data_IF_403660631334
#
_entry.id   IF_403660631334
#
_cell.length_a   1.000
_cell.length_b   1.000
_cell.length_c   1.000
_cell.angle_alpha   90.00
_cell.angle_beta   90.00
_cell.angle_gamma   90.00
#
_symmetry.space_group_name_H-M   'P 1'
#
loop_
_entity.id
_entity.type
_entity.pdbx_description
1 polymer ?
#
# COMPACT_ATOMS: atom_id res chain seq x y z
N UNK A 1 -25.62 5.59 -13.11
CA UNK A 1 -24.46 4.93 -12.02
C UNK A 1 -24.04 6.47 -11.19
N UNK A 2 -24.18 7.00 -10.76
CA UNK A 2 -23.97 8.57 -9.77
C UNK A 2 -22.40 8.40 -9.99
N UNK A 3 -21.75 9.34 -10.63
CA UNK A 3 -20.21 9.46 -10.89
C UNK A 3 -19.95 10.40 -9.51
N UNK A 4 -19.11 9.72 -8.68
CA UNK A 4 -18.35 10.16 -7.60
C UNK A 4 -17.26 11.06 -7.99
N UNK A 5 -16.83 12.10 -6.72
CA UNK A 5 -16.09 13.09 -6.78
C UNK A 5 -14.86 12.96 -7.70
N UNK A 6 -14.44 11.56 -7.19
CA UNK A 6 -12.90 11.13 -8.44
C UNK A 6 -13.67 10.30 -9.51
N UNK A 7 -14.53 10.17 -10.12
CA UNK A 7 -14.88 9.70 -11.44
C UNK A 7 -13.63 10.42 -12.32
N UNK A 8 -13.54 9.04 -13.35
CA UNK A 8 -12.10 9.47 -14.21
C UNK A 8 -11.05 9.33 -13.85
N UNK A 9 -10.69 9.52 -11.89
CA UNK A 9 -9.14 8.93 -11.57
C UNK A 9 -8.78 7.86 -11.60
N UNK A 10 -7.60 7.35 -12.14
CA UNK A 10 -7.02 5.93 -12.06
C UNK A 10 -5.52 6.11 -10.73
N UNK A 11 -5.75 4.34 -10.08
CA UNK A 11 -4.71 4.23 -8.76
C UNK A 11 -3.98 3.33 -9.09
N UNK A 12 -2.96 3.37 -8.86
CA UNK A 12 -2.14 2.63 -8.26
C UNK A 12 -1.64 2.11 -7.38
N UNK A 13 -2.39 1.24 -6.46
CA UNK A 13 -1.94 0.69 -5.34
C UNK A 13 -0.85 -1.00 -4.94
N UNK A 14 0.13 -0.37 -4.86
CA UNK A 14 1.31 -0.94 -4.69
C UNK A 14 1.66 -1.01 -3.01
N UNK A 15 0.61 -0.91 -2.30
CA UNK A 15 0.64 -0.11 -0.48
C UNK A 15 0.47 -1.53 -0.26
N UNK A 16 0.54 -1.89 1.57
CA UNK A 16 0.36 -3.28 1.96
C UNK A 16 -0.29 -2.97 3.13
N UNK A 17 -0.60 -3.85 4.14
CA UNK A 17 -0.99 -3.76 5.15
C UNK A 17 -2.33 -2.58 5.40
N UNK A 18 -2.76 -1.99 6.31
CA UNK A 18 -3.50 -1.33 6.82
C UNK A 18 -3.94 0.24 6.03
N UNK A 19 -2.47 0.69 6.38
CA UNK A 19 -2.53 2.62 5.93
C UNK A 19 -2.77 2.93 4.76
N UNK A 20 -1.86 2.22 3.45
CA UNK A 20 -2.55 2.85 2.32
C UNK A 20 -3.42 1.65 1.85
N UNK A 21 -3.61 0.68 1.84
CA UNK A 21 -5.03 0.05 1.47
C UNK A 21 -6.08 1.07 2.18
N UNK A 22 -6.42 1.39 3.58
CA UNK A 22 -7.24 2.58 3.87
C UNK A 22 -7.36 3.58 3.11
N UNK A 23 -6.57 4.16 2.66
CA UNK A 23 -6.29 5.31 2.08
C UNK A 23 -6.69 4.86 0.27
N UNK A 24 -6.07 4.18 0.21
CA UNK A 24 -6.26 3.83 -1.50
C UNK A 24 -8.40 3.39 -1.52
N UNK A 25 -8.37 2.60 -0.20
CA UNK A 25 -10.16 2.16 0.05
C UNK A 25 -11.14 3.56 -0.18
N UNK A 26 -10.70 4.39 0.27
CA UNK A 26 -11.38 6.04 0.53
C UNK A 26 -11.60 6.22 -1.11
N UNK A 27 -10.65 6.33 -1.47
CA UNK A 27 -10.59 6.53 -2.87
C UNK A 27 -11.20 6.18 -3.88
N UNK A 28 -11.63 4.71 -3.73
CA UNK A 28 -12.23 4.18 -4.48
C UNK A 28 -13.79 4.23 -3.73
N UNK A 29 -14.07 4.44 -2.89
CA UNK A 29 -15.43 4.98 -2.67
C UNK A 29 -15.90 6.39 -2.77
N UNK A 30 -15.25 7.22 -3.07
CA UNK A 30 -15.00 7.88 -4.03
C UNK A 30 -15.37 8.30 -5.36
N UNK A 31 -14.92 6.84 -6.17
CA UNK A 31 -15.42 6.73 -7.27
C UNK A 31 -14.14 6.69 -8.22
N UNK A 32 -12.81 6.73 -7.55
CA UNK A 32 -11.58 6.12 -8.38
C UNK A 32 -11.30 5.11 -8.84
N UNK A 33 -11.18 4.38 -10.20
CA UNK A 33 -10.33 3.31 -10.44
C UNK A 33 -8.89 2.83 -9.78
N UNK A 34 -9.14 1.72 -8.77
CA UNK A 34 -8.65 1.74 -8.03
C UNK A 34 -7.52 -0.19 -8.81
N UNK A 35 -6.50 0.17 -8.87
CA UNK A 35 -6.10 -1.15 -9.10
C UNK A 35 -4.72 -1.49 -8.31
N UNK A 36 -4.83 -2.40 -7.00
CA UNK A 36 -4.10 -2.98 -6.42
C UNK A 36 -3.28 -3.88 -6.98
N UNK A 37 -2.06 -3.57 -6.75
CA UNK A 37 -0.87 -4.72 -7.18
C UNK A 37 -0.35 -5.54 -6.02
N UNK A 38 -0.68 -6.92 -6.08
CA UNK A 38 -0.74 -7.85 -5.20
C UNK A 38 0.88 -9.02 -5.50
N UNK A 39 1.45 -9.13 -4.43
CA UNK A 39 2.59 -10.03 -4.35
C UNK A 39 2.18 -11.42 -4.57
N UNK A 40 2.81 -12.32 -5.59
CA UNK A 40 2.95 -13.50 -5.82
C UNK A 40 2.73 -14.50 -4.65
N UNK A 41 1.67 -15.73 -4.66
CA UNK A 41 1.52 -16.11 -3.87
C UNK A 41 2.52 -16.87 -3.25
N UNK A 42 4.03 -17.23 -3.48
CA UNK A 42 5.13 -17.68 -3.27
C UNK A 42 5.83 -16.71 -2.74
N UNK A 43 5.68 -15.29 -2.55
CA UNK A 43 6.43 -14.52 -1.75
C UNK A 43 6.34 -14.61 -0.34
N UNK A 44 7.83 -14.53 -0.32
CA UNK A 44 8.20 -14.99 1.47
C UNK A 44 7.49 -14.10 2.28
N UNK A 45 6.87 -13.02 2.08
CA UNK A 45 5.73 -12.54 2.75
C UNK A 45 4.65 -12.94 2.76
N UNK A 46 4.17 -13.83 1.73
CA UNK A 46 2.58 -14.03 2.12
C UNK A 46 2.54 -16.03 2.16
N UNK A 47 3.72 -16.45 1.60
CA UNK A 47 3.60 -17.85 1.67
C UNK A 47 3.44 -18.58 2.93
N UNK A 48 4.15 -18.15 3.76
CA UNK A 48 3.28 -18.33 5.55
C UNK A 48 1.96 -18.28 5.48
N UNK A 49 1.52 -17.41 5.02
CA UNK A 49 0.22 -17.42 5.01
C UNK A 49 -1.01 -17.77 4.17
N UNK A 50 -0.66 -18.28 3.60
CA UNK A 50 -1.29 -18.96 2.61
C UNK A 50 -1.85 -20.48 2.66
N UNK A 51 -3.38 -20.48 3.51
CA UNK A 51 -3.98 -21.63 3.76
C UNK A 51 -5.04 -21.63 2.77
N UNK A 52 -4.96 -22.17 1.79
CA UNK A 52 -5.65 -22.17 0.78
C UNK A 52 -7.44 -23.04 0.97
N UNK A 53 -8.03 -22.06 2.17
CA UNK A 53 -9.25 -23.26 2.61
C UNK A 53 -10.36 -22.48 2.18
N UNK A 54 -11.16 -22.56 2.67
CA UNK A 54 -12.63 -21.71 2.67
C UNK A 54 -12.58 -21.13 3.42
N UNK A 55 -12.22 -20.98 4.59
CA UNK A 55 -12.61 -19.91 5.51
C UNK A 55 -11.59 -18.45 5.29
N UNK A 56 -10.28 -19.09 5.14
CA UNK A 56 -9.39 -18.01 4.42
C UNK A 56 -9.71 -17.14 3.09
N UNK A 57 -10.38 -17.75 2.24
CA UNK A 57 -10.95 -17.26 0.90
C UNK A 57 -12.15 -16.56 1.43
N UNK A 58 -13.04 -17.02 2.19
CA UNK A 58 -14.21 -16.23 2.71
C UNK A 58 -13.39 -14.68 4.14
N UNK A 59 -12.25 -15.06 4.64
CA UNK A 59 -11.95 -13.98 5.24
C UNK A 59 -11.44 -13.03 4.35
N UNK A 60 -10.65 -13.25 3.66
CA UNK A 60 -9.87 -12.42 1.99
C UNK A 60 -11.00 -11.65 1.83
N UNK A 61 -12.01 -12.35 1.23
CA UNK A 61 -13.34 -11.81 0.12
C UNK A 61 -13.82 -10.48 1.37
N UNK A 62 -14.12 -10.76 2.68
CA UNK A 62 -14.25 -9.94 3.78
C UNK A 62 -13.80 -9.00 3.70
N UNK A 63 -12.92 -8.79 3.85
CA UNK A 63 -11.43 -7.69 4.02
C UNK A 63 -12.49 -6.41 3.43
N UNK A 64 -12.68 -5.29 4.02
CA UNK A 64 -13.21 -3.90 4.07
C UNK A 64 -12.49 -3.26 3.52
N UNK A 65 -10.58 -3.21 3.43
CA UNK A 65 -10.31 -2.98 3.23
C UNK A 65 -9.79 -2.66 1.46
N UNK A 66 -9.94 -3.59 0.92
CA UNK A 66 -10.13 -4.25 -0.39
C UNK A 66 -11.73 -3.93 -1.27
N UNK A 67 -12.33 -3.89 -0.56
CA UNK A 67 -13.62 -3.40 -1.16
C UNK A 67 -13.80 -2.11 -2.88
N UNK A 68 -13.94 -1.95 -3.35
CA UNK A 68 -14.04 -1.18 -5.18
C UNK A 68 -12.53 -0.91 -5.47
N UNK A 69 -12.04 -2.12 -5.39
CA UNK A 69 -10.53 -2.23 -5.82
C UNK A 69 -10.27 -3.56 -6.48
N UNK A 70 -9.75 -3.47 -8.12
CA UNK A 70 -8.99 -4.33 -9.01
C UNK A 70 -7.96 -5.04 -8.10
N UNK A 71 -7.98 -6.24 -8.82
CA UNK A 71 -6.70 -6.88 -8.23
C UNK A 71 -5.84 -7.50 -9.30
N UNK A 72 -4.49 -7.29 -9.04
CA UNK A 72 -3.60 -7.61 -10.39
C UNK A 72 -2.14 -8.72 -9.53
N UNK A 73 -1.63 -9.75 -9.54
CA UNK A 73 -0.58 -10.20 -9.42
C UNK A 73 0.59 -9.91 -10.23
N UNK A 74 1.52 -9.27 -9.33
CA UNK A 74 3.16 -8.64 -10.23
C UNK A 74 3.79 -9.40 -9.22
N UNK A 75 4.99 -10.57 -9.59
CA UNK A 75 6.43 -10.72 -9.36
C UNK A 75 7.23 -9.70 -9.54
N UNK A 76 7.22 -8.48 -8.83
CA UNK A 76 8.12 -6.95 -9.13
C UNK A 76 10.02 -7.46 -8.72
N UNK A 77 10.11 -8.52 -9.04
CA UNK A 77 11.33 -8.86 -9.08
C UNK A 77 11.43 -9.69 -10.20
N UNK A 78 10.79 -10.13 -11.32
CA UNK A 78 11.07 -10.59 -12.67
C UNK A 78 10.47 -9.05 -13.53
N UNK A 79 11.29 -8.95 -14.55
CA UNK A 79 11.95 -8.29 -15.54
C UNK A 79 10.05 -7.76 -15.93
N UNK A 80 9.32 -8.68 -16.81
CA UNK A 80 8.45 -8.55 -16.65
C UNK A 80 7.17 -8.15 -15.66
N UNK A 81 7.38 -8.43 -14.52
CA UNK A 81 6.15 -8.05 -13.42
C UNK A 81 6.42 -6.53 -13.24
N UNK A 82 7.52 -6.05 -13.46
CA UNK A 82 8.27 -4.39 -13.04
C UNK A 82 7.67 -3.50 -14.36
N UNK A 83 7.64 -4.14 -15.68
CA UNK A 83 7.33 -3.76 -16.81
C UNK A 83 5.86 -3.47 -16.86
N UNK A 84 4.76 -4.53 -16.65
CA UNK A 84 3.55 -4.28 -16.47
C UNK A 84 3.33 -3.41 -15.28
N UNK A 85 3.63 -3.25 -13.84
CA UNK A 85 3.69 -2.31 -13.34
C UNK A 85 3.83 -0.48 -14.13
N UNK A 86 4.92 -0.55 -14.65
CA UNK A 86 5.41 0.46 -15.23
C UNK A 86 4.41 0.84 -16.32
N UNK A 87 3.75 -0.06 -17.16
CA UNK A 87 2.40 0.13 -18.48
C UNK A 87 1.51 0.51 -17.42
N UNK A 88 0.99 0.28 -16.19
CA UNK A 88 -0.10 0.80 -15.85
C UNK A 88 0.31 2.02 -14.93
N UNK A 89 1.01 2.76 -14.91
CA UNK A 89 1.48 3.66 -14.37
C UNK A 89 1.70 4.92 -15.13
N UNK A 90 2.06 4.29 -16.95
CA UNK A 90 1.69 5.25 -17.68
C UNK A 90 0.35 5.86 -17.71
N UNK A 91 -0.89 5.14 -17.39
CA UNK A 91 -1.91 5.80 -17.20
C UNK A 91 -2.76 5.93 -16.03
N UNK A 92 -1.85 6.21 -15.41
CA UNK A 92 -2.34 6.26 -13.93
C UNK A 92 -2.22 8.17 -13.25
N UNK A 93 -3.43 8.26 -12.36
CA UNK A 93 -3.34 9.72 -11.96
C UNK A 93 -2.30 9.73 -10.34
N UNK A 94 -2.69 8.53 -9.65
CA UNK A 94 -2.12 8.08 -8.68
C UNK A 94 -1.06 7.02 -8.50
N UNK A 95 -0.08 6.77 -7.75
CA UNK A 95 0.28 5.96 -7.26
C UNK A 95 0.86 5.90 -6.14
N UNK A 96 0.41 5.20 -5.32
CA UNK A 96 0.58 4.71 -3.78
C UNK A 96 1.18 3.70 -3.31
N UNK A 97 2.26 3.87 -2.63
CA UNK A 97 3.09 2.49 -1.76
C UNK A 97 3.34 2.90 -0.66
N UNK A 98 4.04 1.26 -0.10
CA UNK A 98 3.96 1.35 1.49
C UNK A 98 5.01 0.26 2.14
N UNK A 99 6.26 1.23 0.97
CA UNK A 99 7.43 0.24 1.64
C UNK A 99 8.27 1.52 2.07
N UNK A 100 9.59 0.79 2.74
CA UNK A 100 10.74 1.66 3.51
C UNK A 100 11.32 2.33 1.77
N UNK A 101 11.79 3.61 1.98
CA UNK A 101 12.77 4.53 1.40
C UNK A 101 13.47 2.92 0.09
N UNK A 102 14.92 2.94 0.44
CA UNK A 102 15.44 1.81 0.07
C UNK A 102 14.80 0.64 -0.86
N UNK A 103 13.25 0.29 -0.37
CA UNK A 103 12.73 -1.22 -0.99
C UNK A 103 12.05 -0.65 -2.72
N UNK A 104 11.36 0.56 -2.53
CA UNK A 104 11.26 0.99 -3.97
C UNK A 104 12.41 0.99 -4.95
N UNK A 105 13.38 1.72 -4.86
CA UNK A 105 14.45 2.05 -5.43
C UNK A 105 15.22 0.69 -6.18
N UNK A 106 15.62 -0.50 -5.20
CA UNK A 106 15.32 -2.04 -5.72
C UNK A 106 14.44 -2.36 -6.54
N UNK A 107 13.69 -2.14 -6.23
CA UNK A 107 11.95 -2.65 -6.93
C UNK A 107 12.21 -2.26 -8.58
N UNK A 108 12.60 -0.85 -8.32
CA UNK A 108 12.06 -0.16 -9.79
C UNK A 108 11.26 0.75 -10.00
N UNK A 109 10.68 1.19 -8.50
CA UNK A 109 9.12 1.87 -8.41
C UNK A 109 9.20 3.10 -7.67
N UNK A 110 10.34 3.53 -7.17
CA UNK A 110 10.54 5.09 -6.72
C UNK A 110 10.30 5.89 -7.64
N UNK A 111 10.04 7.27 -6.65
CA UNK A 111 9.16 7.99 -7.12
C UNK A 111 10.14 8.49 -8.69
N UNK A 112 11.35 8.91 -8.66
CA UNK A 112 11.84 9.71 -9.71
C UNK A 112 12.03 8.61 -10.97
N UNK A 113 11.49 7.02 -10.83
CA UNK A 113 11.45 6.11 -12.26
C UNK A 113 10.18 6.23 -12.48
N UNK A 114 9.01 6.29 -11.23
CA UNK A 114 7.73 6.59 -11.67
C UNK A 114 6.94 8.07 -12.65
N UNK A 115 8.02 9.29 -11.82
CA UNK A 115 8.07 10.24 -12.93
C UNK A 115 8.70 10.15 -13.93
N UNK A 116 9.64 9.66 -14.55
CA UNK A 116 10.17 9.27 -15.59
C UNK A 116 9.41 8.62 -16.70
N UNK A 117 8.39 7.97 -16.09
CA UNK A 117 7.45 7.17 -16.73
C UNK A 117 6.07 8.05 -17.18
N UNK A 118 5.69 8.78 -16.33
CA UNK A 118 4.11 9.67 -15.80
C UNK A 118 4.31 10.72 -14.91
N UNK A 119 5.45 12.16 -16.12
CA UNK A 119 5.61 13.06 -15.30
C UNK A 119 4.70 14.55 -14.67
N UNK A 120 2.95 13.76 -14.56
CA UNK A 120 1.99 14.16 -14.27
C UNK A 120 1.57 13.48 -12.76
N UNK A 121 2.24 12.27 -12.76
CA UNK A 121 1.97 10.81 -11.87
C UNK A 121 2.15 12.13 -10.32
N UNK A 122 0.82 11.69 -9.54
CA UNK A 122 0.76 12.23 -7.87
C UNK A 122 1.70 10.50 -7.41
N UNK A 123 2.63 10.77 -6.66
CA UNK A 123 3.06 10.07 -5.95
C UNK A 123 2.94 9.83 -4.01
N UNK A 124 2.73 8.87 -3.97
CA UNK A 124 2.52 8.88 -2.00
C UNK A 124 2.88 7.67 -1.67
N UNK A 125 3.90 8.07 -1.18
CA UNK A 125 4.61 7.26 -0.11
C UNK A 125 4.38 7.26 1.29
N UNK A 126 3.95 6.15 1.55
CA UNK A 126 3.66 5.67 3.17
C UNK A 126 4.70 4.66 3.72
N UNK A 127 5.32 5.38 5.14
CA UNK A 127 6.25 4.59 5.96
C UNK A 127 6.24 4.92 7.19
N UNK A 128 6.50 4.15 8.11
CA UNK A 128 6.15 4.38 9.46
C UNK A 128 6.85 5.89 9.73
N UNK A 129 8.15 6.44 9.52
CA UNK A 129 9.09 7.67 10.13
C UNK A 129 8.96 8.15 8.90
N UNK A 130 8.32 8.23 7.98
CA UNK A 130 8.85 9.33 6.88
C UNK A 130 9.78 8.85 5.95
N UNK A 131 10.41 9.74 4.74
CA UNK A 131 11.21 9.17 3.70
C UNK A 131 12.68 10.03 3.74
N UNK A 132 12.90 10.60 5.17
CA UNK A 132 14.15 11.39 5.48
C UNK A 132 13.66 11.61 7.40
N UNK A 133 15.05 12.28 7.83
CA UNK A 133 15.34 12.06 9.17
C UNK A 133 15.69 10.93 9.70
N UNK A 134 15.78 10.74 11.23
CA UNK A 134 16.87 9.64 12.06
C UNK A 134 15.88 8.56 11.88
N UNK A 135 14.90 8.48 11.87
CA UNK A 135 13.85 7.31 12.66
C UNK A 135 13.37 6.50 10.47
N UNK A 136 13.72 7.67 9.45
CA UNK A 136 13.39 6.53 8.45
C UNK A 136 13.75 5.12 7.89
N UNK A 137 14.93 4.51 8.35
CA UNK A 137 15.02 3.66 8.43
C UNK A 137 14.32 2.56 9.70
N UNK A 138 13.86 2.96 10.18
CA UNK A 138 13.75 2.18 11.39
C UNK A 138 12.03 1.22 11.09
N UNK A 139 12.33 0.23 11.71
CA UNK A 139 10.69 -1.01 11.65
C UNK A 139 10.11 -0.31 12.45
N UNK A 140 8.61 0.05 12.07
CA UNK A 140 7.62 0.20 12.67
C UNK A 140 6.03 -0.52 12.59
N UNK A 141 5.23 -0.84 13.35
CA UNK A 141 4.00 -1.34 13.14
C UNK A 141 3.28 0.05 13.98
N UNK A 142 1.96 -0.04 13.81
CA UNK A 142 1.14 0.93 14.78
C UNK A 142 1.27 1.26 15.92
N UNK A 143 1.91 -0.10 17.03
CA UNK A 143 2.17 -0.27 18.57
C UNK A 143 3.40 1.11 18.74
N UNK A 144 4.14 0.99 17.60
CA UNK A 144 5.96 1.72 17.88
C UNK A 144 5.48 3.38 17.36
N UNK A 145 4.22 3.46 16.59
CA UNK A 145 3.59 5.10 16.65
C UNK A 145 3.32 5.28 17.40
N UNK A 146 2.60 4.56 17.97
CA UNK A 146 1.53 5.23 19.35
C UNK A 146 2.22 5.16 20.28
N UNK A 147 3.32 4.58 20.73
CA UNK A 147 4.45 4.53 21.55
C UNK A 147 5.20 5.66 21.52
N UNK A 148 5.35 6.33 20.30
CA UNK A 148 7.00 7.34 20.22
C UNK A 148 5.70 8.75 20.19
N UNK A 149 4.22 8.47 19.78
CA UNK A 149 3.77 9.76 19.62
C UNK A 149 2.67 10.25 21.41
N UNK A 150 3.16 9.37 22.25
CA UNK A 150 3.11 9.45 23.83
C UNK A 150 1.10 8.46 23.80
N UNK A 151 0.80 8.34 22.57
CA UNK A 151 -0.80 7.68 23.26
C UNK A 151 -0.60 6.41 24.05
N UNK A 152 0.22 5.67 24.23
CA UNK A 152 0.42 4.75 24.98
C UNK A 152 0.57 5.16 26.86
N UNK A 153 1.29 6.19 26.83
CA UNK A 153 1.13 7.12 28.09
C UNK A 153 0.21 7.07 28.57
N UNK A 154 -0.63 7.39 27.72
CA UNK A 154 -2.16 8.13 27.92
C UNK A 154 -3.26 7.04 28.06
N UNK A 155 -2.83 6.15 28.06
CA UNK A 155 -4.21 4.85 27.83
C UNK A 155 -3.46 3.98 28.93
N UNK A 156 -4.20 3.57 30.09
CA UNK A 156 -4.12 2.42 31.22
C UNK A 156 -4.59 3.21 32.37
N UNK A 157 -3.88 2.44 33.56
CA UNK A 157 -4.47 2.78 35.06
C UNK A 157 -3.42 3.43 35.25
N UNK A 158 -3.27 4.69 36.10
CA UNK A 158 -2.74 5.58 36.88
C UNK A 158 -1.22 5.30 37.59
N UNK A 159 -1.05 3.97 37.85
CA UNK A 159 0.32 3.10 38.32
C UNK A 159 0.71 1.93 37.48
N UNK A 160 -0.10 1.82 36.47
CA UNK A 160 -0.04 0.62 35.45
C UNK A 160 1.04 0.73 34.57
N UNK A 161 1.47 -0.54 33.84
CA UNK A 161 1.97 -0.09 32.84
C UNK A 161 1.49 0.33 31.36
N UNK A 162 1.79 1.33 30.68
CA UNK A 162 1.05 1.53 29.87
C UNK A 162 0.70 0.57 28.59
#
# INVERSE_FOLDING_TARGET
MTKGALDGVKIVDLSRMAPGPFCSMMLGDMGAEVIKVEAPPTSRIIASKIINDAETRKKAASNPLNRNKRSIVLDLKEKDGIKILHQLCEKADVFIEGFRPEVVTRLGCNYETIKEINPSIIYSSISGYGQTGPYKDLVGHDVNYISVGGALGLIGSKNGTP
#
